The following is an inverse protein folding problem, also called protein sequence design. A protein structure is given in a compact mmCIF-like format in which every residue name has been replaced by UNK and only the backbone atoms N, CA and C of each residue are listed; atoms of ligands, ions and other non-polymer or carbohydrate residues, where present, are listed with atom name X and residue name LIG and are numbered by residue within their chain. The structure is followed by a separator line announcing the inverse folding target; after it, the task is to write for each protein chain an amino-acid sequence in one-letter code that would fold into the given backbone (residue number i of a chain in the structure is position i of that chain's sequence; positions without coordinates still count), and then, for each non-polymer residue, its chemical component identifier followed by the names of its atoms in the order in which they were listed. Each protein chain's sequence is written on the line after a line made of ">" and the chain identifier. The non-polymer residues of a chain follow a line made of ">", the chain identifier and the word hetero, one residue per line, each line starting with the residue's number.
data_IF_790753078986
#
_entry.id   IF_790753078986
#
_cell.length_a   1.000
_cell.length_b   1.000
_cell.length_c   1.000
_cell.angle_alpha   90.00
_cell.angle_beta   90.00
_cell.angle_gamma   90.00
#
_symmetry.space_group_name_H-M   'P 1'
#
loop_
_entity.id
_entity.type
_entity.pdbx_description
1 polymer ?
#
# COMPACT_ATOMS: atom_id res chain seq x y z
N UNK A 1 16.67 -42.77 5.46
CA UNK A 1 16.29 -41.85 4.84
C UNK A 1 15.28 -40.76 5.12
N UNK A 2 15.95 -39.38 5.24
CA UNK A 2 15.23 -38.21 6.06
C UNK A 2 14.62 -37.83 4.31
N UNK A 3 13.16 -37.80 4.69
CA UNK A 3 12.58 -36.91 3.37
C UNK A 3 12.43 -35.44 3.63
N UNK A 4 13.37 -34.74 3.12
CA UNK A 4 13.75 -33.07 3.10
C UNK A 4 12.27 -32.84 2.67
N UNK A 5 11.57 -32.57 2.98
CA UNK A 5 10.54 -31.30 2.01
C UNK A 5 10.71 -29.96 2.28
N UNK A 6 11.00 -29.94 0.73
CA UNK A 6 11.23 -29.34 0.25
C UNK A 6 9.97 -27.82 0.10
N UNK A 7 9.90 -26.93 1.05
CA UNK A 7 9.00 -25.87 0.99
C UNK A 7 8.60 -25.10 -0.13
N UNK A 8 7.67 -25.52 -1.13
CA UNK A 8 7.45 -24.39 -2.18
C UNK A 8 6.76 -23.71 -1.47
N UNK A 9 8.21 -22.39 -1.56
CA UNK A 9 7.63 -21.18 -1.60
C UNK A 9 6.96 -20.38 -2.62
N UNK A 10 5.12 -20.66 -2.37
CA UNK A 10 3.95 -20.15 -3.03
C UNK A 10 4.74 -18.23 -2.81
N UNK A 11 5.37 -18.06 -4.03
CA UNK A 11 5.18 -16.36 -4.20
C UNK A 11 3.50 -16.49 -4.11
N UNK A 12 3.27 -15.81 -3.08
CA UNK A 12 1.71 -14.81 -3.77
C UNK A 12 2.02 -14.01 -4.62
N UNK A 13 1.24 -14.43 -5.26
CA UNK A 13 1.70 -13.31 -7.21
C UNK A 13 1.38 -11.95 -6.12
N UNK A 14 2.63 -11.51 -6.30
CA UNK A 14 2.73 -9.78 -6.32
C UNK A 14 1.95 -9.72 -7.50
N UNK A 15 0.82 -8.96 -6.91
CA UNK A 15 -0.53 -8.42 -8.06
C UNK A 15 0.19 -7.68 -8.75
N UNK A 16 0.00 -7.39 -10.01
CA UNK A 16 0.12 -6.94 -11.07
C UNK A 16 0.75 -5.79 -11.17
N UNK A 17 1.54 -5.25 -10.11
CA UNK A 17 1.94 -4.15 -9.89
C UNK A 17 2.51 -3.29 -11.24
N UNK A 18 2.27 -2.03 -11.41
CA UNK A 18 2.41 -1.32 -12.87
C UNK A 18 3.68 -0.54 -12.50
N UNK A 19 3.78 -0.45 -11.60
CA UNK A 19 5.05 0.95 -11.02
C UNK A 19 5.17 0.28 -9.52
N UNK A 20 6.46 0.45 -9.31
CA UNK A 20 7.12 0.38 -8.16
C UNK A 20 7.78 1.94 -7.42
N UNK A 21 7.30 1.89 -5.98
CA UNK A 21 7.83 2.77 -5.39
C UNK A 21 8.55 2.78 -4.58
N UNK A 22 10.35 2.56 -4.49
CA UNK A 22 10.82 2.45 -3.19
C UNK A 22 11.04 3.62 -1.93
N UNK A 23 10.91 2.65 -0.81
CA UNK A 23 11.10 4.00 0.01
C UNK A 23 12.47 3.14 1.00
N UNK A 24 12.90 4.01 2.00
CA UNK A 24 13.88 3.46 2.73
C UNK A 24 14.12 4.59 3.88
N UNK A 25 14.39 3.72 5.31
CA UNK A 25 14.90 5.16 6.43
C UNK A 25 16.21 4.86 6.94
N UNK A 26 16.80 5.29 6.08
CA UNK A 26 18.41 5.19 6.68
C UNK A 26 19.08 5.39 8.08
N UNK A 27 18.02 5.83 8.61
CA UNK A 27 18.64 5.91 10.30
C UNK A 27 17.77 5.09 11.22
N UNK A 28 16.95 4.10 10.35
CA UNK A 28 16.12 3.35 11.33
C UNK A 28 17.10 2.97 12.15
N UNK A 29 16.28 2.41 13.00
CA UNK A 29 16.79 2.06 14.47
C UNK A 29 16.92 -0.08 13.93
N UNK A 30 17.86 -0.78 14.58
CA UNK A 30 18.37 -2.28 14.43
C UNK A 30 17.15 -2.81 14.62
N UNK A 31 16.34 -2.57 15.64
CA UNK A 31 15.10 -3.52 15.84
C UNK A 31 13.89 -3.26 14.78
N UNK A 32 14.07 -2.27 13.59
CA UNK A 32 12.73 -1.77 13.03
C UNK A 32 11.91 -0.37 13.33
N UNK A 33 11.05 -0.36 12.68
CA UNK A 33 9.78 0.55 12.58
C UNK A 33 8.87 0.36 13.75
N UNK A 34 8.64 0.84 14.79
CA UNK A 34 7.59 0.66 15.40
C UNK A 34 5.90 1.45 14.60
N UNK A 35 6.26 2.29 13.77
CA UNK A 35 5.26 3.27 12.80
C UNK A 35 5.74 3.83 11.69
N UNK A 36 5.22 3.36 10.93
CA UNK A 36 5.68 4.62 9.28
C UNK A 36 4.13 4.78 9.14
N UNK A 37 4.52 6.22 8.18
CA UNK A 37 3.50 6.84 7.53
C UNK A 37 3.73 7.40 6.47
N UNK A 38 3.13 7.00 5.59
CA UNK A 38 2.64 7.44 3.95
C UNK A 38 1.85 8.68 3.73
N UNK A 39 2.62 9.58 3.45
CA UNK A 39 1.72 11.28 2.66
C UNK A 39 1.64 10.29 1.21
N UNK A 40 -0.01 10.76 0.86
CA UNK A 40 -0.13 10.22 -0.47
C UNK A 40 -1.38 11.41 -0.76
N UNK A 41 -1.47 11.85 -2.02
CA UNK A 41 -2.73 12.37 -2.78
C UNK A 41 -2.82 11.91 -4.31
N UNK A 42 -4.47 11.86 -4.71
CA UNK A 42 -4.57 11.69 -5.97
C UNK A 42 -5.57 12.37 -6.76
N UNK A 43 -4.71 14.44 -6.67
CA UNK A 43 -5.54 14.82 -7.38
C UNK A 43 -6.12 14.89 -9.12
N UNK A 44 -5.53 14.39 -9.67
CA UNK A 44 -5.45 14.24 -10.93
C UNK A 44 -5.91 12.84 -11.15
N UNK A 45 -6.30 11.86 -10.06
CA UNK A 45 -6.66 10.41 -10.97
C UNK A 45 -8.05 10.39 -11.10
N UNK A 46 -8.30 9.88 -12.29
CA UNK A 46 -9.61 9.62 -12.17
C UNK A 46 -10.67 9.02 -11.16
N UNK A 47 -11.88 9.67 -11.22
CA UNK A 47 -12.78 8.95 -10.03
C UNK A 47 -13.86 7.93 -10.71
N UNK A 48 -13.13 6.67 -10.62
CA UNK A 48 -13.22 5.80 -11.35
C UNK A 48 -12.96 4.69 -10.81
N UNK A 49 -13.16 2.91 -10.78
CA UNK A 49 -12.70 2.07 -9.89
C UNK A 49 -11.56 1.69 -11.12
N UNK A 50 -10.58 1.33 -11.19
CA UNK A 50 -9.76 0.89 -11.26
C UNK A 50 -8.26 0.59 -10.65
N UNK A 51 -7.84 1.42 -10.43
CA UNK A 51 -6.26 2.15 -10.27
C UNK A 51 -6.62 1.69 -8.57
N UNK A 52 -5.34 1.09 -7.96
CA UNK A 52 -5.06 1.18 -6.22
C UNK A 52 -3.41 1.52 -6.24
N UNK A 53 -3.23 2.85 -5.53
CA UNK A 53 -2.03 3.13 -4.97
C UNK A 53 -1.82 3.04 -3.71
N UNK A 54 -0.75 2.12 -2.85
CA UNK A 54 -0.25 1.59 -1.88
C UNK A 54 0.92 1.86 -1.68
N UNK A 55 1.08 1.46 -0.42
CA UNK A 55 2.78 1.74 0.23
C UNK A 55 3.16 -0.01 0.70
N UNK A 56 3.71 -0.89 0.22
CA UNK A 56 3.96 -2.17 0.94
C UNK A 56 4.85 -2.21 2.37
N UNK A 57 5.11 -2.42 3.22
CA UNK A 57 5.75 -3.04 4.00
C UNK A 57 6.00 -4.42 4.47
N UNK A 58 7.01 -4.78 5.24
CA UNK A 58 7.21 -5.74 5.81
C UNK A 58 7.69 -5.98 7.22
N UNK A 59 7.60 -6.68 8.34
CA UNK A 59 7.82 -7.21 9.61
C UNK A 59 8.81 -8.07 9.58
N UNK A 60 9.36 -7.79 10.53
CA UNK A 60 10.81 -8.75 11.12
C UNK A 60 9.96 -10.34 11.35
N UNK A 61 10.58 -11.10 11.22
CA UNK A 61 10.31 -12.60 11.68
C UNK A 61 9.32 -13.53 10.81
N UNK A 62 8.91 -12.51 10.23
CA UNK A 62 7.54 -13.01 8.63
C UNK A 62 7.76 -12.79 7.67
N UNK A 63 7.09 -13.66 6.61
CA UNK A 63 7.92 -13.29 5.03
C UNK A 63 6.81 -12.55 4.32
N UNK A 64 5.80 -12.74 5.01
CA UNK A 64 4.70 -12.51 4.24
C UNK A 64 4.61 -10.46 4.59
N UNK A 65 4.10 -9.78 2.79
CA UNK A 65 3.68 -8.51 2.93
C UNK A 65 2.47 -7.74 3.77
N UNK A 66 2.53 -6.57 3.96
CA UNK A 66 1.07 -5.95 4.08
C UNK A 66 1.08 -4.69 3.41
N UNK A 67 0.22 -4.21 3.04
CA UNK A 67 0.08 -3.18 2.68
C UNK A 67 -1.15 -1.72 2.89
N UNK A 68 -0.80 -1.01 2.73
CA UNK A 68 -1.65 0.38 3.18
C UNK A 68 -1.92 1.53 2.00
N UNK A 69 -3.21 1.79 1.65
CA UNK A 69 -3.11 2.96 0.66
C UNK A 69 -4.69 3.47 0.25
N UNK A 70 -4.97 3.52 -0.92
CA UNK A 70 -6.03 4.15 -1.34
C UNK A 70 -7.15 3.66 -2.91
N UNK A 71 -7.97 3.55 -3.39
CA UNK A 71 -8.78 3.38 -4.64
C UNK A 71 -9.24 4.24 -4.59
N UNK A 72 -9.46 5.05 -5.83
CA UNK A 72 -10.50 5.99 -6.57
C UNK A 72 -11.83 5.34 -6.49
N UNK A 73 -12.63 6.05 -6.55
CA UNK A 73 -14.06 5.41 -6.90
C UNK A 73 -15.17 6.44 -7.67
N UNK A 74 -16.05 6.02 -8.37
CA UNK A 74 -16.87 6.80 -8.35
C UNK A 74 -18.20 7.83 -7.72
N UNK A 75 -17.72 8.93 -8.22
CA UNK A 75 -18.48 9.98 -7.05
C UNK A 75 -19.86 9.45 -6.53
N UNK A 76 -20.37 9.81 -5.72
CA UNK A 76 -21.91 9.86 -5.11
C UNK A 76 -22.11 10.84 -4.49
N UNK A 77 -23.31 10.99 -5.07
CA UNK A 77 -24.19 11.83 -4.53
C UNK A 77 -23.33 13.26 -4.90
N UNK A 78 -22.46 13.53 -5.72
CA UNK A 78 -21.97 15.08 -6.45
C UNK A 78 -20.53 15.06 -5.28
N UNK A 79 -19.99 13.97 -4.39
CA UNK A 79 -18.80 13.92 -3.93
C UNK A 79 -18.21 12.64 -3.81
N UNK A 80 -16.46 12.97 -4.32
CA UNK A 80 -15.38 12.13 -4.59
C UNK A 80 -15.74 11.48 -3.36
N UNK A 81 -15.23 9.85 -3.60
CA UNK A 81 -15.54 8.79 -3.16
C UNK A 81 -14.34 8.12 -3.47
N UNK A 82 -13.38 7.38 -2.63
CA UNK A 82 -12.42 6.25 -2.35
C UNK A 82 -12.56 5.05 -1.13
N UNK A 83 -11.79 3.83 -1.70
CA UNK A 83 -11.72 3.08 -0.44
C UNK A 83 -10.23 3.31 0.06
N UNK A 84 -10.21 3.23 1.56
CA UNK A 84 -8.72 2.66 1.83
C UNK A 84 -8.81 1.51 2.33
N UNK A 85 -7.73 1.12 2.10
CA UNK A 85 -7.26 -0.52 2.74
C UNK A 85 -5.96 -0.93 3.37
N UNK A 86 -6.05 -1.47 4.21
CA UNK A 86 -5.02 -2.30 5.03
C UNK A 86 -5.12 -3.40 5.25
N UNK A 87 -3.98 -4.37 4.63
CA UNK A 87 -4.15 -5.61 4.88
C UNK A 87 -2.27 -6.40 4.93
N UNK A 88 -2.78 -7.73 5.88
CA UNK A 88 -1.47 -8.53 5.66
C UNK A 88 -1.70 -9.71 4.81
N UNK A 89 -0.78 -10.12 4.05
CA UNK A 89 -1.29 -11.48 3.91
C UNK A 89 -0.59 -12.43 4.72
N UNK A 90 0.04 -11.81 5.73
CA UNK A 90 0.75 -13.25 6.66
C UNK A 90 -0.37 -14.44 7.10
N UNK A 91 -0.22 -15.26 6.59
CA UNK A 91 -0.57 -16.62 7.09
C UNK A 91 -1.58 -16.51 8.94
N UNK A 92 -2.30 -16.80 9.23
CA UNK A 92 -1.85 -16.72 10.50
C UNK A 92 -2.59 -15.30 11.50
N UNK A 93 -2.73 -14.38 10.40
CA UNK A 93 -3.15 -13.10 10.84
C UNK A 93 -4.55 -13.24 10.92
N UNK A 94 -4.77 -12.38 11.83
CA UNK A 94 -6.20 -12.31 12.59
C UNK A 94 -6.52 -10.97 13.17
N UNK A 95 -8.04 -10.95 13.31
CA UNK A 95 -8.72 -9.43 13.47
C UNK A 95 -9.90 -9.49 14.04
N UNK A 96 -10.48 -9.03 14.84
CA UNK A 96 -11.86 -8.44 15.70
C UNK A 96 -12.13 -7.04 15.11
N UNK A 97 -11.76 -6.67 14.37
CA UNK A 97 -11.95 -5.13 14.30
C UNK A 97 -13.00 -5.38 12.78
N UNK A 98 -14.24 -4.22 13.23
CA UNK A 98 -15.27 -4.58 12.00
C UNK A 98 -15.34 -4.20 11.07
N UNK A 99 -14.43 -3.84 10.40
CA UNK A 99 -13.90 -3.32 9.24
C UNK A 99 -13.02 -4.69 8.33
N UNK A 100 -12.77 -5.54 8.91
CA UNK A 100 -11.62 -6.19 8.50
C UNK A 100 -12.51 -7.70 8.49
N UNK A 101 -11.51 -8.24 7.24
CA UNK A 101 -12.37 -9.92 7.35
C UNK A 101 -11.09 -11.09 6.91
N UNK A 102 -11.44 -12.07 7.06
CA UNK A 102 -10.33 -12.71 6.73
C UNK A 102 -9.67 -12.87 5.20
N UNK A 103 -8.92 -13.42 5.21
CA UNK A 103 -7.77 -13.51 3.78
C UNK A 103 -8.06 -11.52 3.22
N UNK A 104 -6.66 -11.74 2.36
CA UNK A 104 -6.23 -10.70 1.57
C UNK A 104 -6.49 -11.06 0.11
N UNK A 105 -6.72 -10.47 -0.62
CA UNK A 105 -6.98 -10.29 -2.09
C UNK A 105 -7.48 -11.87 -2.44
N UNK A 106 -8.61 -12.46 -1.82
CA UNK A 106 -8.50 -14.01 -1.76
C UNK A 106 -7.81 -14.96 -1.14
N UNK A 107 -6.56 -14.50 -0.72
CA UNK A 107 -5.54 -15.29 -0.35
C UNK A 107 -5.66 -15.52 0.99
N UNK A 108 -4.54 -15.43 1.76
CA UNK A 108 -3.75 -15.84 3.52
C UNK A 108 -4.28 -14.54 4.14
N UNK A 109 -4.73 -14.43 5.11
CA UNK A 109 -4.30 -12.86 5.78
C UNK A 109 -5.55 -12.02 6.05
N UNK A 110 -5.69 -11.16 6.53
CA UNK A 110 -6.80 -9.96 6.85
C UNK A 110 -6.29 -9.08 6.17
N UNK A 111 -7.48 -8.35 6.15
CA UNK A 111 -7.84 -7.18 5.16
C UNK A 111 -9.02 -6.30 5.06
N UNK A 112 -8.66 -5.46 5.55
CA UNK A 112 -9.80 -4.26 6.23
C UNK A 112 -9.95 -2.79 4.94
N UNK A 113 -11.07 -2.30 5.52
CA UNK A 113 -11.66 -1.24 4.31
C UNK A 113 -12.68 -0.36 4.70
N UNK A 114 -12.21 0.64 4.57
CA UNK A 114 -13.12 1.64 4.77
C UNK A 114 -13.81 2.30 3.55
N UNK A 115 -14.78 3.29 3.24
CA UNK A 115 -15.22 3.69 2.25
C UNK A 115 -15.02 4.96 3.21
N UNK A 116 -14.60 5.98 2.27
CA UNK A 116 -14.28 7.31 2.35
C UNK A 116 -14.22 8.51 1.57
N UNK A 117 -15.13 9.63 1.59
CA UNK A 117 -15.10 10.66 0.76
C UNK A 117 -14.08 12.12 1.51
N UNK A 118 -14.00 12.58 0.28
CA UNK A 118 -13.22 13.71 0.89
C UNK A 118 -12.56 14.59 -0.62
N UNK A 119 -11.38 15.40 -0.59
CA UNK A 119 -11.13 16.20 -1.85
C UNK A 119 -9.77 15.23 -2.21
N UNK A 120 -9.67 14.57 -3.93
CA UNK A 120 -8.29 13.99 -3.95
C UNK A 120 -6.93 14.85 -3.97
N UNK A 121 -7.39 16.46 -3.94
CA UNK A 121 -6.08 17.25 -3.97
C UNK A 121 -5.67 16.87 -2.50
N UNK A 122 -6.65 17.01 -1.48
CA UNK A 122 -5.89 16.50 -0.21
C UNK A 122 -4.93 15.83 -0.05
N UNK A 123 -4.05 16.12 0.69
CA UNK A 123 -2.78 14.97 1.23
C UNK A 123 -3.46 14.21 2.52
N UNK A 124 -3.44 12.62 1.98
CA UNK A 124 -3.98 11.63 3.11
C UNK A 124 -2.16 11.12 4.12
N UNK A 125 -2.34 11.01 5.01
CA UNK A 125 -1.31 10.32 5.74
C UNK A 125 -2.14 8.84 6.20
N UNK A 126 -1.12 7.58 5.55
CA UNK A 126 -1.42 6.63 5.85
C UNK A 126 -0.61 6.02 6.79
N UNK A 127 -0.34 5.80 7.75
CA UNK A 127 -0.04 5.05 9.00
C UNK A 127 -0.43 3.91 9.22
N UNK A 128 1.16 3.06 9.88
CA UNK A 128 1.02 1.84 10.12
C UNK A 128 1.49 1.68 11.63
N UNK A 129 0.85 1.74 12.67
CA UNK A 129 1.45 2.01 14.39
C UNK A 129 1.00 0.55 14.80
N UNK A 130 2.54 0.30 15.60
CA UNK A 130 2.27 -0.58 16.48
C UNK A 130 1.58 -0.46 17.62
N UNK A 131 0.08 -1.41 18.50
CA UNK A 131 -0.37 -0.91 19.18
C UNK A 131 -0.08 -2.09 20.76
N UNK A 132 0.10 -3.00 20.38
CA UNK A 132 0.64 -4.11 21.43
C UNK A 132 1.02 -4.85 21.09
N UNK A 133 2.17 -6.21 21.81
CA UNK A 133 2.54 -7.38 21.05
C UNK A 133 2.81 -7.51 19.49
N UNK A 134 1.81 -8.56 18.88
CA UNK A 134 2.46 -8.24 17.49
C UNK A 134 1.02 -7.78 16.78
N UNK A 135 0.11 -6.72 17.50
CA UNK A 135 -1.10 -6.15 16.83
C UNK A 135 -0.87 -4.73 16.51
N UNK A 136 -1.12 -4.25 14.93
CA UNK A 136 -0.92 -3.25 14.60
C UNK A 136 -1.95 -2.61 14.14
N UNK A 137 -2.32 -1.12 14.26
CA UNK A 137 -3.42 -0.34 13.20
C UNK A 137 -3.01 0.21 11.95
N UNK A 138 -3.92 0.63 11.10
CA UNK A 138 -3.91 1.08 10.12
C UNK A 138 -4.77 2.61 9.91
N UNK A 139 -4.22 3.51 9.72
CA UNK A 139 -5.07 4.84 10.00
C UNK A 139 -4.94 5.84 8.58
N UNK A 140 -5.99 6.63 8.34
CA UNK A 140 -5.57 7.23 7.14
C UNK A 140 -6.05 8.86 7.89
N UNK A 141 -5.63 9.56 7.64
CA UNK A 141 -5.61 10.77 8.05
C UNK A 141 -5.54 11.95 7.15
N UNK A 142 -6.67 12.42 6.66
CA UNK A 142 -6.91 13.99 5.93
C UNK A 142 -5.92 15.01 6.83
N UNK A 143 -4.95 15.39 5.31
CA UNK A 143 -4.41 16.40 6.70
C UNK A 143 -5.11 18.05 6.24
N UNK A 144 -5.70 18.62 5.89
CA UNK A 144 -6.43 19.23 5.62
C UNK A 144 -7.58 19.57 6.50
N UNK A 145 -8.21 18.43 7.05
CA UNK A 145 -9.42 18.41 7.60
C UNK A 145 -8.84 18.01 9.42
N UNK A 146 -7.82 17.49 9.47
CA UNK A 146 -7.41 16.48 11.04
C UNK A 146 -8.25 15.27 10.89
N UNK A 147 -9.26 15.31 10.09
CA UNK A 147 -9.94 13.87 10.45
C UNK A 147 -9.32 12.78 9.97
N UNK A 148 -9.10 11.84 11.38
CA UNK A 148 -8.28 10.53 11.48
C UNK A 148 -9.77 9.26 11.23
N UNK A 149 -9.92 8.34 10.62
CA UNK A 149 -10.29 7.18 10.22
C UNK A 149 -9.50 5.99 10.74
N UNK A 150 -9.74 4.96 11.26
CA UNK A 150 -9.18 4.16 11.82
C UNK A 150 -9.37 2.66 10.68
N UNK A 151 -8.80 2.46 9.72
CA UNK A 151 -9.06 1.36 8.81
C UNK A 151 -8.87 0.06 9.24
N UNK A 152 -8.43 -0.07 10.03
CA UNK A 152 -8.85 -1.18 10.64
C UNK A 152 -7.31 -2.01 11.41
N UNK A 153 -7.33 -3.03 12.32
CA UNK A 153 -6.29 -3.47 13.56
C UNK A 153 -6.24 -4.85 13.49
N UNK A 154 -4.86 -5.62 12.89
CA UNK A 154 -4.70 -6.83 12.48
C UNK A 154 -3.69 -6.60 13.59
N UNK A 155 -3.77 -8.53 14.25
CA UNK A 155 -2.59 -9.05 15.13
C UNK A 155 -2.61 -10.28 14.23
N UNK A 156 -0.56 -10.00 14.12
CA UNK A 156 -0.07 -10.96 13.01
C UNK A 156 0.80 -12.40 13.94
N UNK A 157 0.47 -13.06 13.61
CA UNK A 157 1.47 -14.09 13.99
C UNK A 157 2.72 -13.66 15.16
N UNK A 158 2.94 -14.28 16.10
CA UNK A 158 3.45 -14.27 17.43
C UNK A 158 5.28 -14.19 17.09
N UNK A 159 5.65 -14.48 15.87
CA UNK A 159 7.33 -14.44 15.45
C UNK A 159 7.47 -12.91 14.69
N UNK A 160 6.33 -12.48 14.41
CA UNK A 160 6.22 -10.57 13.83
C UNK A 160 6.53 -9.60 14.57
N UNK A 161 7.84 -9.13 13.88
CA UNK A 161 8.28 -7.87 15.29
C UNK A 161 7.59 -6.72 14.56
N UNK A 162 9.14 -5.20 14.84
CA UNK A 162 9.02 -4.24 14.13
C UNK A 162 8.80 -4.13 12.70
N UNK A 163 8.54 -3.09 11.78
CA UNK A 163 8.55 -3.28 10.57
C UNK A 163 10.12 -2.65 10.46
N UNK A 164 10.35 -3.37 8.66
CA UNK A 164 11.21 -2.87 8.23
C UNK A 164 11.78 -2.04 7.51
N UNK A 165 12.73 -1.49 7.17
CA UNK A 165 13.18 0.07 6.79
C UNK A 165 13.16 0.39 6.35
N UNK A 166 12.66 -0.66 4.74
CA UNK A 166 12.95 -0.18 3.30
C UNK A 166 12.23 -1.27 2.84
N UNK A 167 11.01 -0.82 2.18
CA UNK A 167 10.19 -1.95 1.09
C UNK A 167 9.67 -0.92 -0.11
N UNK A 168 8.78 -1.22 -0.58
CA UNK A 168 8.49 -0.44 -2.37
C UNK A 168 6.82 -0.77 -2.32
N UNK A 169 6.41 0.76 -2.47
CA UNK A 169 4.80 0.58 -2.86
C UNK A 169 4.47 0.33 -4.28
N UNK A 170 3.05 0.37 -4.53
CA UNK A 170 3.14 0.44 -5.96
C UNK A 170 2.15 1.18 -6.49
N UNK A 171 1.72 1.14 -7.97
CA UNK A 171 0.68 1.78 -8.68
C UNK A 171 -0.24 0.12 -9.21
N UNK A 172 -1.26 0.04 -9.05
CA UNK A 172 -2.09 -1.08 -9.89
C UNK A 172 -3.06 -0.92 -10.36
N UNK A 173 -2.72 -1.28 -11.62
CA UNK A 173 -4.59 -1.10 -12.24
C UNK A 173 -5.04 -2.72 -11.93
N UNK A 174 -5.47 -3.36 -10.80
CA UNK A 174 -6.10 -4.26 -10.39
C UNK A 174 -6.93 -5.13 -11.99
N UNK A 175 -7.94 -4.66 -12.38
CA UNK A 175 -8.75 -5.04 -13.40
C UNK A 175 -8.48 -6.42 -14.33
N UNK A 176 -6.98 -6.00 -14.20
CA UNK A 176 -6.57 -6.74 -15.27
C UNK A 176 -5.45 -8.47 -14.24
N UNK A 177 -5.80 -8.26 -12.99
CA UNK A 177 -5.22 -9.24 -12.64
C UNK A 177 -6.38 -10.62 -12.49
N UNK A 178 -7.65 -10.35 -13.58
CA UNK A 178 -8.40 -11.22 -14.07
C UNK A 178 -7.93 -11.83 -15.62
N UNK A 179 -8.07 -11.35 -16.32
CA UNK A 179 -7.48 -11.54 -17.07
C UNK A 179 -6.51 -11.40 -18.46
N UNK A 180 -5.36 -10.97 -17.71
CA UNK A 180 -4.03 -10.24 -18.36
C UNK A 180 -4.64 -8.64 -18.57
N UNK A 181 -3.24 -8.10 -18.82
CA UNK A 181 -3.10 -6.77 -19.25
C UNK A 181 -3.04 -7.12 -20.62
N UNK A 182 -4.03 -5.74 -20.69
CA UNK A 182 -3.98 -4.75 -22.25
C UNK A 182 -3.08 -3.65 -22.49
N UNK A 183 -1.42 -3.78 -22.37
CA UNK A 183 -0.77 -2.70 -22.20
C UNK A 183 -1.12 -1.04 -22.82
N UNK A 184 -1.22 -1.00 -24.21
CA UNK A 184 -1.84 -0.01 -25.14
C UNK A 184 -3.12 0.59 -24.74
N UNK A 185 -3.97 -0.14 -23.95
CA UNK A 185 -5.16 0.10 -23.29
C UNK A 185 -4.77 1.09 -21.90
N UNK A 186 -4.04 0.87 -21.30
CA UNK A 186 -3.56 1.01 -19.95
C UNK A 186 -4.43 2.25 -19.78
N UNK A 187 -5.44 2.84 -18.69
CA UNK A 187 -5.74 3.88 -18.07
C UNK A 187 -4.84 4.55 -17.53
N UNK A 188 -5.07 6.57 -18.35
CA UNK A 188 -4.14 7.33 -17.69
C UNK A 188 -4.82 7.65 -15.94
N UNK A 189 -3.49 7.42 -15.17
CA UNK A 189 -3.69 7.68 -13.70
C UNK A 189 -2.51 8.51 -13.01
N UNK A 190 -2.96 9.85 -12.31
CA UNK A 190 -1.15 10.21 -11.92
C UNK A 190 -1.90 10.44 -9.73
N UNK A 191 -0.75 10.38 -9.46
CA UNK A 191 -0.74 10.04 -7.74
C UNK A 191 0.40 10.70 -7.39
N UNK A 192 0.72 11.25 -6.23
CA UNK A 192 1.66 12.01 -5.49
C UNK A 192 1.93 11.19 -4.74
N UNK A 193 3.17 10.29 -4.45
CA UNK A 193 3.75 9.80 -2.82
C UNK A 193 4.74 10.43 -2.74
N UNK A 194 4.43 10.89 -1.18
CA UNK A 194 5.56 11.62 -0.28
C UNK A 194 6.53 11.34 0.13
N UNK A 195 7.91 11.45 0.81
CA UNK A 195 8.38 10.71 1.82
C UNK A 195 8.40 10.32 2.95
N UNK A 196 8.29 8.61 3.35
CA UNK A 196 7.53 8.65 4.52
C UNK A 196 8.31 8.90 6.07
N UNK A 197 7.58 9.16 7.06
CA UNK A 197 7.95 9.18 8.06
C UNK A 197 8.05 8.23 9.26
N UNK A 198 8.51 8.66 10.32
CA UNK A 198 8.89 7.70 11.37
C UNK A 198 8.66 8.14 12.51
N UNK A 199 7.85 8.21 13.62
CA UNK A 199 8.27 8.52 15.28
C UNK A 199 9.93 7.84 15.35
N UNK A 200 9.43 6.57 14.85
CA UNK A 200 11.07 5.42 15.62
C UNK A 200 12.08 5.47 14.76
N UNK A 201 11.61 5.80 13.41
CA UNK A 201 12.42 6.30 12.44
C UNK A 201 13.29 7.67 11.94
N UNK A 202 12.62 8.17 12.31
CA UNK A 202 12.95 9.93 12.24
C UNK A 202 12.41 9.94 10.31
N UNK A 203 13.23 10.61 9.63
CA UNK A 203 12.65 11.01 8.27
C UNK A 203 13.57 9.79 7.48
N UNK A 204 12.47 9.55 6.40
CA UNK A 204 12.56 8.26 5.04
C UNK A 204 12.84 9.00 4.05
N UNK A 205 13.20 7.89 2.96
CA UNK A 205 12.67 8.68 1.70
C UNK A 205 12.23 7.81 0.51
N UNK A 206 11.65 8.80 -0.60
CA UNK A 206 11.40 7.59 -1.86
C UNK A 206 12.73 7.67 -2.26
N UNK A 207 13.26 6.46 -3.02
CA UNK A 207 14.84 6.16 -3.58
C UNK A 207 13.96 5.91 -4.82
N UNK A 208 13.21 5.29 -5.67
CA UNK A 208 13.03 5.18 -6.51
C UNK A 208 11.75 4.50 -6.79
N UNK A 209 11.35 5.61 -8.18
CA UNK A 209 10.07 5.16 -9.24
C UNK A 209 11.01 4.38 -10.44
N UNK A 210 10.02 3.11 -10.48
CA UNK A 210 10.40 2.03 -11.26
C UNK A 210 9.13 1.40 -12.10
N UNK A 211 9.60 1.37 -13.57
CA UNK A 211 8.56 0.99 -14.10
C UNK A 211 8.11 -0.83 -14.00
N UNK A 212 7.60 -1.40 -13.81
CA UNK A 212 7.57 -2.71 -13.23
C UNK A 212 6.17 -3.89 -13.68
N UNK A 213 6.20 -4.81 -13.56
CA UNK A 213 5.29 -6.03 -14.18
C UNK A 213 5.15 -5.86 -15.22
N UNK A 214 4.21 -6.80 -15.76
CA UNK A 214 3.96 -6.78 -17.55
C UNK A 214 3.70 -6.33 -18.90
N UNK A 215 3.39 -4.60 -17.97
CA UNK A 215 3.13 -3.28 -19.07
C UNK A 215 4.43 -2.81 -18.80
N UNK A 216 5.61 -3.19 -17.94
CA UNK A 216 7.51 -2.54 -18.04
C UNK A 216 7.82 -2.23 -19.82
N UNK A 217 7.76 -0.87 -19.71
CA UNK A 217 8.46 -0.59 -21.06
C UNK A 217 6.68 -0.12 -22.09
N UNK A 218 5.08 -0.44 -21.77
CA UNK A 218 4.58 -0.02 -22.51
C UNK A 218 3.55 0.54 -22.72
N UNK A 219 3.52 0.94 -21.00
CA UNK A 219 2.47 1.77 -20.42
C UNK A 219 2.85 3.33 -20.12
N UNK A 220 3.97 4.05 -20.81
CA UNK A 220 3.90 5.56 -20.45
C UNK A 220 4.32 6.11 -19.67
N UNK A 221 4.74 5.28 -18.13
CA UNK A 221 5.78 5.48 -16.82
C UNK A 221 6.46 6.88 -16.59
N UNK A 222 5.89 8.00 -16.96
CA UNK A 222 6.78 9.32 -16.31
C UNK A 222 6.76 9.89 -14.95
N UNK A 223 7.70 9.95 -14.11
CA UNK A 223 7.48 10.86 -13.10
C UNK A 223 8.25 12.51 -12.70
N UNK A 224 7.72 12.70 -12.08
CA UNK A 224 8.43 14.22 -11.91
C UNK A 224 8.84 13.92 -10.48
N UNK A 225 10.38 14.55 -9.45
CA UNK A 225 10.29 14.54 -8.02
C UNK A 225 10.13 16.09 -7.72
N UNK A 226 9.42 15.94 -6.90
CA UNK A 226 9.10 17.32 -6.18
C UNK A 226 9.64 17.23 -4.81
N UNK A 227 9.89 18.43 -3.95
CA UNK A 227 9.70 18.51 -2.20
C UNK A 227 9.39 17.68 -1.87
N UNK A 228 10.03 16.91 -1.37
CA UNK A 228 9.65 15.42 -0.34
C UNK A 228 8.84 14.42 -0.94
N UNK A 229 9.04 14.31 -2.17
CA UNK A 229 8.77 12.74 -3.28
C UNK A 229 8.64 12.85 -4.50
N UNK A 230 7.50 12.48 -5.31
CA UNK A 230 7.61 11.83 -6.70
C UNK A 230 5.99 12.01 -6.90
N UNK A 231 5.81 12.79 -8.38
CA UNK A 231 4.87 12.86 -8.86
C UNK A 231 4.26 11.65 -9.77
N UNK A 232 3.40 10.66 -9.93
CA UNK A 232 3.85 9.54 -10.95
C UNK A 232 2.64 9.48 -11.93
N UNK A 233 2.94 9.55 -13.17
CA UNK A 233 2.36 9.53 -14.28
C UNK A 233 2.33 7.92 -15.13
N UNK A 234 0.93 7.42 -15.20
CA UNK A 234 1.20 6.55 -15.92
C UNK A 234 -0.33 5.60 -16.67
N UNK A 235 0.25 5.00 -17.64
CA UNK A 235 -0.73 5.10 -18.74
C UNK A 235 -0.96 5.64 -19.98
N UNK A 236 -1.65 4.96 -21.22
CA UNK A 236 -1.70 5.23 -22.25
C UNK A 236 -3.20 5.80 -22.66
N UNK A 237 -4.26 5.99 -22.26
CA UNK A 237 -5.57 6.34 -22.79
C UNK A 237 -6.20 7.02 -21.34
#
# INVERSE_FOLDING_TARGET
>A
MKLSTILASTSIPLALANVRVKWSFPSAPATGLEDITFPMNMANAKHERGYYFAQQFNFEGISAVGYIGFQPRPDRNGKPIFLAVFSSFQKGATSTHAKCKSGADGGAGVSCAIEGSGDYADTYNFSVEHVSDTTWRGVMTNTVTQQKDEIGVIKLPSQAKNIKPSRTGFVEYFPWNAKGPDCPKQPKTEITFYDPTSNTGGAGSITAVEDYGDCSGKANLTYTQITGGYTVNYGNV
#
